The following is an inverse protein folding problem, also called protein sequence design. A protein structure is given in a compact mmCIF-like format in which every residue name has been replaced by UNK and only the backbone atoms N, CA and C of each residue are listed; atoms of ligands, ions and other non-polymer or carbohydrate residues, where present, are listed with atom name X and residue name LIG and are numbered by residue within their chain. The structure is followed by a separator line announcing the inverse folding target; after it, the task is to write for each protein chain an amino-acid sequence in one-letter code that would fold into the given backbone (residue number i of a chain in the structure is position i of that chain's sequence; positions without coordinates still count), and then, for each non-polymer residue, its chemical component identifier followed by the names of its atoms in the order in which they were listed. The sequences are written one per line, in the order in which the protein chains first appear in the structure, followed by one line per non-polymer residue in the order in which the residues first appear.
data_IF_982612030470
#
_entry.id   IF_982612030470
#
_cell.length_a   1.000
_cell.length_b   1.000
_cell.length_c   1.000
_cell.angle_alpha   90.00
_cell.angle_beta   90.00
_cell.angle_gamma   90.00
#
_symmetry.space_group_name_H-M   'P 1'
#
loop_
_entity.id
_entity.type
_entity.pdbx_description
1 polymer ?
#
# COMPACT_ATOMS: atom_id res chain seq x y z
N UNK A 1 18.77 7.14 -25.48
CA UNK A 1 17.86 8.23 -24.05
C UNK A 1 16.30 7.45 -23.55
N UNK A 2 16.20 7.30 -22.59
CA UNK A 2 14.90 6.48 -22.09
C UNK A 2 13.53 6.86 -22.98
N UNK A 3 13.01 6.25 -23.11
CA UNK A 3 11.64 6.48 -23.67
C UNK A 3 10.50 7.16 -22.98
N UNK A 4 10.16 8.26 -23.60
CA UNK A 4 9.25 9.25 -22.95
C UNK A 4 7.89 8.40 -21.78
N UNK A 5 7.80 7.12 -21.95
CA UNK A 5 6.77 6.03 -21.21
C UNK A 5 7.36 5.99 -20.09
N UNK A 6 8.81 5.65 -19.80
CA UNK A 6 9.78 5.44 -19.17
C UNK A 6 9.94 6.73 -18.01
N UNK A 7 10.02 7.58 -18.31
CA UNK A 7 9.97 9.00 -18.03
C UNK A 7 8.97 9.37 -17.01
N UNK A 8 7.99 9.48 -18.01
CA UNK A 8 6.89 9.51 -17.14
C UNK A 8 6.49 8.45 -16.14
N UNK A 9 6.63 6.82 -16.47
CA UNK A 9 6.30 5.79 -15.27
C UNK A 9 7.26 6.24 -14.19
N UNK A 10 8.25 6.58 -14.09
CA UNK A 10 9.86 6.78 -13.09
C UNK A 10 9.35 7.83 -12.28
N UNK A 11 8.84 8.98 -13.23
CA UNK A 11 8.56 10.39 -12.44
C UNK A 11 7.27 9.76 -11.59
N UNK A 12 6.38 9.27 -12.18
CA UNK A 12 5.33 8.79 -11.11
C UNK A 12 5.61 8.07 -9.87
N UNK A 13 6.44 6.69 -10.07
CA UNK A 13 6.90 6.51 -8.74
C UNK A 13 7.85 6.99 -8.01
N UNK A 14 8.17 7.88 -8.34
CA UNK A 14 9.09 9.15 -7.58
C UNK A 14 7.95 9.70 -6.77
N UNK A 15 7.28 10.36 -7.23
CA UNK A 15 6.26 10.98 -6.41
C UNK A 15 5.54 10.45 -5.53
N UNK A 16 5.07 9.07 -6.21
CA UNK A 16 4.43 8.06 -4.69
C UNK A 16 5.45 7.90 -3.75
N UNK A 17 6.73 7.71 -3.98
CA UNK A 17 7.98 7.74 -2.63
C UNK A 17 7.66 8.56 -1.70
N UNK A 18 7.69 10.06 -2.39
CA UNK A 18 7.89 11.41 -1.37
C UNK A 18 6.82 11.61 -0.80
N UNK A 19 5.62 11.11 -1.32
CA UNK A 19 3.92 11.10 -0.88
C UNK A 19 4.10 9.88 0.39
N UNK A 20 4.89 8.59 0.15
CA UNK A 20 5.01 7.96 1.75
C UNK A 20 5.54 8.05 2.19
N UNK A 21 6.73 9.04 2.06
CA UNK A 21 7.68 9.15 2.73
C UNK A 21 7.18 10.52 3.91
N UNK A 22 6.42 11.02 3.30
CA UNK A 22 5.28 12.29 3.91
C UNK A 22 4.50 11.61 5.00
N UNK A 23 3.65 10.41 4.70
CA UNK A 23 2.58 10.03 5.40
C UNK A 23 2.94 9.39 6.44
N UNK A 24 4.39 8.56 6.56
CA UNK A 24 5.01 7.94 7.44
C UNK A 24 5.38 8.47 8.30
N UNK A 25 6.04 10.14 8.32
CA UNK A 25 6.53 11.10 9.07
C UNK A 25 5.17 11.33 10.10
N UNK A 26 3.82 11.60 8.91
CA UNK A 26 2.64 12.30 9.71
C UNK A 26 1.67 11.36 10.51
N UNK A 27 1.85 10.02 9.84
CA UNK A 27 1.00 8.22 10.12
C UNK A 27 2.44 7.89 11.27
N UNK A 28 2.91 7.92 11.95
CA UNK A 28 4.17 7.20 12.79
C UNK A 28 3.84 5.82 13.54
N UNK A 29 2.35 5.63 13.80
CA UNK A 29 1.46 4.97 14.45
C UNK A 29 2.83 3.84 15.69
N UNK A 30 3.26 4.56 16.31
CA UNK A 30 4.45 4.07 17.19
C UNK A 30 5.88 3.22 16.68
N UNK A 31 5.98 3.62 15.80
CA UNK A 31 6.86 2.95 14.86
C UNK A 31 8.20 3.79 14.93
N UNK A 32 7.88 5.26 15.57
CA UNK A 32 8.70 6.10 15.62
C UNK A 32 9.46 5.95 16.96
N UNK A 33 8.82 4.96 17.64
CA UNK A 33 9.72 4.40 18.87
C UNK A 33 10.07 3.13 19.01
N UNK A 34 10.15 2.78 17.92
CA UNK A 34 10.74 1.36 17.88
C UNK A 34 11.75 1.25 17.22
N UNK A 35 12.92 1.05 17.93
CA UNK A 35 14.29 1.09 17.38
C UNK A 35 14.78 -0.54 17.17
N UNK A 36 15.33 -0.19 16.01
CA UNK A 36 16.23 -1.54 15.46
C UNK A 36 17.43 -1.05 14.72
N UNK A 37 18.74 -1.98 15.41
CA UNK A 37 20.00 -1.95 14.88
C UNK A 37 20.15 -2.75 13.66
N UNK A 38 20.45 -1.69 12.13
CA UNK A 38 21.51 -2.32 11.53
C UNK A 38 23.25 -1.82 10.97
N UNK A 39 24.05 -2.93 11.24
CA UNK A 39 25.27 -2.65 10.60
C UNK A 39 25.62 -1.63 11.59
N UNK A 40 25.45 -1.63 12.95
CA UNK A 40 26.10 -0.83 14.49
C UNK A 40 25.17 0.12 14.47
N UNK A 41 24.90 0.70 13.51
CA UNK A 41 23.40 2.32 13.09
C UNK A 41 22.22 1.78 13.91
N UNK A 42 21.88 2.35 14.87
CA UNK A 42 20.00 2.18 15.35
C UNK A 42 19.32 3.85 14.36
N UNK A 43 18.47 2.73 14.21
CA UNK A 43 17.25 3.79 12.85
C UNK A 43 15.75 3.21 13.99
N UNK A 44 14.99 3.90 13.80
CA UNK A 44 13.60 3.90 14.33
C UNK A 44 13.35 2.90 12.79
N UNK A 45 11.55 2.25 13.35
CA UNK A 45 11.36 1.85 11.95
C UNK A 45 11.09 2.64 11.37
N UNK A 46 10.50 3.75 11.25
CA UNK A 46 10.35 5.00 10.38
C UNK A 46 11.33 5.47 9.61
N UNK A 47 12.75 5.88 10.49
CA UNK A 47 13.65 6.35 9.41
C UNK A 47 14.11 5.21 8.79
N UNK A 48 14.17 3.81 9.09
CA UNK A 48 14.03 2.66 8.43
C UNK A 48 13.35 2.41 7.04
N UNK A 49 12.38 2.86 6.75
CA UNK A 49 11.45 2.60 5.56
C UNK A 49 11.72 3.96 4.98
N UNK A 50 11.92 5.07 5.64
CA UNK A 50 12.13 6.60 4.74
C UNK A 50 13.33 6.65 3.46
N UNK A 51 14.38 5.29 4.79
CA UNK A 51 15.91 4.95 3.87
C UNK A 51 15.75 4.29 2.76
N UNK A 52 15.21 3.06 2.91
CA UNK A 52 14.59 2.10 1.99
C UNK A 52 14.23 2.63 0.99
N UNK A 53 13.23 3.33 1.09
CA UNK A 53 12.44 4.53 0.41
C UNK A 53 13.01 5.09 -0.93
N UNK A 54 14.03 5.93 0.21
CA UNK A 54 14.96 6.53 -0.90
C UNK A 54 15.92 6.11 -1.84
N UNK A 55 16.43 5.39 -0.93
CA UNK A 55 17.13 4.38 -1.93
C UNK A 55 16.67 3.60 -3.05
N UNK A 56 15.61 3.04 -3.14
CA UNK A 56 14.68 2.68 -4.20
C UNK A 56 14.52 4.18 -5.16
N UNK A 57 14.45 5.41 -4.93
CA UNK A 57 13.90 6.04 -5.41
C UNK A 57 15.87 7.01 -6.50
N UNK A 58 16.29 6.93 -5.45
CA UNK A 58 18.03 6.99 -6.25
C UNK A 58 18.05 5.79 -7.42
N UNK A 59 17.83 4.80 -7.07
CA UNK A 59 17.84 3.47 -8.02
C UNK A 59 17.42 3.80 -9.18
N UNK A 60 15.94 4.40 -9.28
CA UNK A 60 14.91 4.66 -10.47
C UNK A 60 15.62 6.13 -11.14
N UNK A 61 16.29 6.86 -10.41
CA UNK A 61 16.47 7.87 -11.12
C UNK A 61 17.91 8.15 -11.38
N UNK A 62 18.56 7.14 -11.10
CA UNK A 62 20.36 7.11 -11.70
C UNK A 62 20.50 5.64 -11.93
N UNK A 63 18.87 4.50 -13.01
CA UNK A 63 19.45 3.46 -13.42
C UNK A 63 20.06 3.49 -14.51
N UNK A 64 20.98 2.62 -14.95
CA UNK A 64 22.10 2.70 -16.05
C UNK A 64 21.01 2.26 -17.06
N UNK A 65 21.65 2.71 -18.61
CA UNK A 65 20.58 2.97 -19.56
C UNK A 65 20.26 1.45 -19.99
N UNK A 66 21.21 1.04 -19.51
CA UNK A 66 20.82 -0.76 -19.82
C UNK A 66 19.21 -1.45 -18.81
N UNK A 67 19.12 -0.87 -18.09
CA UNK A 67 17.70 -1.05 -16.79
C UNK A 67 16.44 0.38 -17.31
N UNK A 68 17.09 1.53 -18.34
CA UNK A 68 15.99 2.30 -18.24
C UNK A 68 14.82 1.43 -19.23
N UNK A 69 14.02 0.80 -18.60
CA UNK A 69 12.92 0.30 -19.84
C UNK A 69 11.90 -0.10 -18.66
N UNK A 70 10.54 -0.15 -19.23
CA UNK A 70 9.55 -0.49 -18.46
C UNK A 70 9.12 -1.48 -17.28
N UNK A 71 9.88 -2.94 -18.06
CA UNK A 71 9.72 -4.19 -17.35
C UNK A 71 10.72 -4.31 -16.44
N UNK A 72 12.09 -3.48 -16.08
CA UNK A 72 12.77 -2.86 -15.11
C UNK A 72 12.12 -2.14 -14.24
N UNK A 73 11.74 -1.15 -14.34
CA UNK A 73 11.36 -0.41 -13.51
C UNK A 73 9.97 -0.68 -12.98
N UNK A 74 8.99 -2.09 -13.59
CA UNK A 74 7.68 -2.64 -12.89
C UNK A 74 8.26 -3.66 -11.72
N UNK A 75 9.38 -3.86 -11.63
CA UNK A 75 10.29 -4.66 -10.32
C UNK A 75 10.10 -3.62 -9.54
N UNK A 76 10.65 -2.40 -9.73
CA UNK A 76 10.74 -1.44 -8.37
C UNK A 76 9.67 -0.51 -7.81
N UNK A 77 8.30 -0.70 -8.62
CA UNK A 77 7.10 -0.18 -8.36
C UNK A 77 6.93 -1.29 -8.00
N UNK A 78 6.24 -2.87 -8.33
CA UNK A 78 6.26 -3.76 -7.65
C UNK A 78 6.78 -4.28 -5.71
N UNK A 79 8.14 -3.67 -5.67
CA UNK A 79 8.48 -3.89 -5.02
C UNK A 79 8.47 -2.92 -3.62
N UNK A 80 8.09 -1.59 -4.23
CA UNK A 80 7.63 -0.18 -3.18
C UNK A 80 6.27 -0.68 -2.79
N UNK A 81 5.53 -1.01 -3.60
CA UNK A 81 3.71 -0.93 -3.33
C UNK A 81 3.57 -2.47 -2.52
N UNK A 82 4.74 -3.64 -2.35
CA UNK A 82 4.34 -4.45 -1.37
C UNK A 82 3.61 -4.17 0.13
N UNK A 83 4.33 -3.41 0.77
CA UNK A 83 3.91 -2.79 2.22
C UNK A 83 2.50 -2.21 1.93
N UNK A 84 2.04 -1.04 0.72
CA UNK A 84 0.63 -0.50 0.77
C UNK A 84 -0.16 -1.25 0.22
N UNK A 85 0.11 -2.13 -0.60
CA UNK A 85 -0.76 -2.91 -1.19
C UNK A 85 -1.44 -4.52 -0.23
N UNK A 86 -0.61 -4.79 1.17
CA UNK A 86 -0.45 -5.42 2.02
C UNK A 86 -0.73 -5.36 3.77
N UNK A 87 -0.27 -4.15 3.94
CA UNK A 87 -0.68 -4.10 5.07
C UNK A 87 -2.06 -3.20 4.90
N UNK A 88 -2.20 -2.36 6.53
CA UNK A 88 -3.69 -2.31 6.66
C UNK A 88 -3.52 -1.19 7.71
N UNK A 89 -4.47 -0.05 8.02
CA UNK A 89 -3.94 1.35 8.79
C UNK A 89 -3.69 2.49 8.09
N UNK A 90 -4.63 3.76 9.58
CA UNK A 90 -4.06 4.82 9.12
C UNK A 90 -3.05 5.47 8.01
N UNK A 91 -1.74 4.97 7.82
CA UNK A 91 -1.03 5.37 7.36
C UNK A 91 -0.88 4.62 5.59
N UNK A 92 -1.43 3.45 5.43
CA UNK A 92 -2.05 3.45 4.41
C UNK A 92 -2.95 3.55 3.61
N UNK A 93 -4.08 3.62 4.19
CA UNK A 93 -5.19 4.31 3.86
C UNK A 93 -4.91 5.99 3.50
N UNK A 94 -4.17 6.59 4.49
CA UNK A 94 -3.81 7.89 3.93
C UNK A 94 -3.15 7.66 2.90
N UNK A 95 -2.20 7.35 2.47
CA UNK A 95 -1.41 6.93 1.58
C UNK A 95 -1.97 6.46 0.20
N UNK A 96 -2.80 5.86 0.06
CA UNK A 96 -3.92 5.19 -1.17
C UNK A 96 -4.75 6.92 -1.06
N UNK A 97 -5.27 7.53 -0.37
CA UNK A 97 -5.69 8.91 -0.82
C UNK A 97 -5.36 9.52 -0.91
N UNK A 98 -3.84 9.75 -0.66
CA UNK A 98 -2.73 11.27 -1.76
C UNK A 98 -2.37 10.50 -2.95
N UNK A 99 -2.44 9.26 -3.08
CA UNK A 99 -1.77 9.07 -4.37
C UNK A 99 -2.90 8.98 -5.20
N UNK A 100 -4.60 8.51 -5.08
CA UNK A 100 -5.82 9.30 -5.72
C UNK A 100 -5.55 10.81 -6.28
N UNK A 101 -5.67 11.75 -5.06
CA UNK A 101 -5.84 12.89 -5.13
C UNK A 101 -4.46 13.27 -5.81
N UNK A 102 -3.69 13.28 -5.87
CA UNK A 102 -2.39 12.74 -7.06
C UNK A 102 -2.49 12.61 -8.29
N UNK A 103 -3.58 11.98 -8.90
CA UNK A 103 -3.89 11.59 -9.90
C UNK A 103 -2.92 10.57 -10.61
N UNK A 104 -1.98 9.69 -9.65
CA UNK A 104 -1.43 9.10 -10.04
C UNK A 104 -1.87 7.69 -10.88
N UNK A 105 -1.18 6.56 -11.57
CA UNK A 105 -1.78 6.05 -11.80
C UNK A 105 -1.76 4.50 -11.55
N UNK A 106 -2.07 4.60 -10.01
CA UNK A 106 -1.66 2.95 -8.90
C UNK A 106 -3.08 3.32 -8.52
N UNK A 107 -3.21 2.01 -8.25
CA UNK A 107 -4.58 1.63 -7.85
C UNK A 107 -4.47 0.50 -6.45
N UNK A 108 -5.01 0.52 -5.34
CA UNK A 108 -5.16 -0.30 -4.80
C UNK A 108 -5.83 -1.59 -4.73
N UNK A 109 -5.12 -2.72 -4.62
CA UNK A 109 -5.66 -3.99 -5.05
C UNK A 109 -7.02 -4.55 -3.98
N UNK A 110 -8.09 -5.00 -4.29
CA UNK A 110 -9.81 -5.21 -3.81
C UNK A 110 -9.01 -6.62 -3.20
N UNK A 111 -8.67 -7.00 -2.67
CA UNK A 111 -8.58 -8.60 -2.10
C UNK A 111 -10.50 -9.05 -1.79
N UNK A 112 -11.10 -8.04 -1.25
CA UNK A 112 -12.51 -8.51 -0.79
C UNK A 112 -13.32 -9.04 -1.88
N UNK A 113 -12.66 -8.60 -3.31
CA UNK A 113 -13.72 -9.46 -4.54
C UNK A 113 -13.59 -10.47 -4.45
N UNK A 114 -12.32 -11.83 -3.97
CA UNK A 114 -11.98 -12.83 -3.83
C UNK A 114 -12.82 -13.26 -2.65
N UNK A 115 -13.19 -12.60 -1.58
CA UNK A 115 -14.05 -13.01 -0.34
C UNK A 115 -15.60 -13.02 -0.47
N UNK A 116 -16.01 -12.18 -1.33
CA UNK A 116 -17.36 -11.54 -1.98
C UNK A 116 -17.61 -12.50 -2.61
N UNK A 117 -16.95 -12.95 -3.76
CA UNK A 117 -17.14 -13.89 -4.74
C UNK A 117 -17.38 -15.45 -4.45
N UNK A 118 -16.56 -15.84 -3.06
CA UNK A 118 -16.86 -16.56 -2.40
C UNK A 118 -18.28 -17.07 -1.17
N UNK A 119 -18.41 -15.68 -0.81
CA UNK A 119 -19.72 -15.49 -0.02
C UNK A 119 -19.69 -16.34 1.25
N UNK A 120 -18.21 -16.17 1.68
CA UNK A 120 -17.70 -16.25 2.88
C UNK A 120 -16.09 -16.38 3.92
N UNK A 121 -16.36 -15.17 4.76
CA UNK A 121 -14.93 -15.26 5.13
C UNK A 121 -14.39 -16.44 6.35
N UNK A 122 -13.15 -17.45 5.73
CA UNK A 122 -12.57 -17.99 6.55
C UNK A 122 -11.98 -18.12 7.75
N UNK A 123 -11.44 -17.18 8.07
CA UNK A 123 -10.22 -17.66 9.23
C UNK A 123 -10.71 -15.94 9.57
N UNK A 124 -9.64 -15.81 10.54
CA UNK A 124 -9.44 -14.72 11.34
C UNK A 124 -8.61 -13.50 10.62
N UNK A 125 -7.63 -13.88 10.14
CA UNK A 125 -6.83 -13.28 9.22
C UNK A 125 -7.99 -12.27 7.80
N UNK A 126 -8.74 -13.07 7.14
CA UNK A 126 -9.70 -12.12 6.31
C UNK A 126 -10.89 -11.59 6.76
N UNK A 127 -10.80 -11.94 8.30
CA UNK A 127 -12.10 -11.51 8.97
C UNK A 127 -11.77 -10.46 9.48
N UNK A 128 -10.24 -10.20 10.42
CA UNK A 128 -9.77 -8.70 10.26
C UNK A 128 -9.25 -7.98 9.04
N UNK A 129 -8.56 -8.61 7.87
CA UNK A 129 -8.99 -7.30 6.84
C UNK A 129 -10.30 -6.49 6.00
N UNK A 130 -11.35 -7.98 6.72
CA UNK A 130 -12.90 -7.22 6.05
C UNK A 130 -12.93 -5.99 7.12
N UNK A 131 -13.01 -6.18 8.34
CA UNK A 131 -13.69 -5.20 9.52
C UNK A 131 -12.20 -4.04 9.19
N UNK A 132 -10.85 -4.23 8.60
CA UNK A 132 -10.14 -2.77 8.31
C UNK A 132 -10.21 -2.15 7.05
N UNK A 133 -10.75 -2.80 5.75
CA UNK A 133 -10.99 -2.46 4.72
C UNK A 133 -12.45 -2.21 4.46
N UNK A 134 -13.46 -2.21 4.63
CA UNK A 134 -14.48 -2.12 4.75
C UNK A 134 -15.19 -0.74 4.51
N UNK A 135 -14.76 -0.04 5.80
CA UNK A 135 -14.90 1.29 5.64
C UNK A 135 -13.94 2.26 4.90
N UNK A 136 -12.84 2.39 4.45
CA UNK A 136 -12.19 3.02 3.41
C UNK A 136 -12.19 2.50 2.13
N UNK A 137 -12.20 1.60 1.83
CA UNK A 137 -12.62 0.92 0.30
C UNK A 137 -14.34 1.37 0.15
N UNK A 138 -15.08 1.53 1.19
CA UNK A 138 -16.18 2.20 0.80
C UNK A 138 -16.05 4.16 0.57
N UNK A 139 -15.64 4.45 1.31
CA UNK A 139 -15.57 6.05 1.07
C UNK A 139 -14.35 6.40 -0.64
N UNK A 140 -13.55 5.07 -0.81
CA UNK A 140 -12.58 5.68 -1.82
C UNK A 140 -13.45 5.10 -3.17
N UNK A 141 -14.60 4.83 -3.11
CA UNK A 141 -15.80 4.30 -4.44
C UNK A 141 -14.96 3.07 -4.85
N UNK A 142 -14.17 2.12 -3.91
CA UNK A 142 -13.95 0.63 -4.54
C UNK A 142 -15.45 -0.09 -3.93
N UNK A 143 -15.96 -0.16 -3.02
CA UNK A 143 -17.16 -1.15 -2.23
C UNK A 143 -18.36 0.04 -2.93
N UNK A 144 -19.37 -0.66 -3.35
CA UNK A 144 -20.64 0.21 -3.20
C UNK A 144 -21.23 -0.39 -1.81
N UNK A 145 -22.71 0.52 -1.39
CA UNK A 145 -23.76 0.12 -0.90
C UNK A 145 -23.70 -1.14 -0.14
N UNK A 146 -23.75 -1.99 -1.21
CA UNK A 146 -24.93 -3.07 -1.79
C UNK A 146 -23.57 -4.11 -1.45
N UNK A 147 -22.04 -3.82 -1.82
CA UNK A 147 -21.01 -5.02 -1.78
C UNK A 147 -20.81 -5.05 0.25
N UNK A 148 -21.32 -3.25 0.40
CA UNK A 148 -21.16 -2.89 2.12
C UNK A 148 -21.96 -4.19 3.12
N UNK A 149 -23.27 -4.20 2.57
CA UNK A 149 -24.19 -4.95 3.12
C UNK A 149 -23.81 -6.58 2.93
N UNK A 150 -23.77 -6.49 1.87
CA UNK A 150 -22.79 -8.26 1.84
C UNK A 150 -21.69 -8.67 2.45
N UNK A 151 -20.86 -7.79 3.01
CA UNK A 151 -19.93 -8.07 3.66
C UNK A 151 -20.05 -8.01 4.89
N UNK A 152 -21.03 -7.38 5.69
CA UNK A 152 -21.66 -7.41 6.94
C UNK A 152 -22.65 -8.57 7.55
N UNK A 153 -23.18 -8.76 5.96
CA UNK A 153 -24.02 -10.20 6.26
C UNK A 153 -22.81 -11.76 7.05
N UNK A 154 -21.32 -11.20 6.00
CA UNK A 154 -20.61 -12.30 5.93
C UNK A 154 -19.86 -12.16 7.64
N UNK A 155 -19.59 -11.11 7.88
CA UNK A 155 -19.27 -10.73 9.13
C UNK A 155 -20.03 -11.43 10.01
N UNK A 156 -21.23 -11.29 10.40
CA UNK A 156 -22.20 -11.83 11.70
C UNK A 156 -22.15 -12.95 11.43
N UNK A 157 -22.43 -13.47 9.97
CA UNK A 157 -21.70 -15.27 9.69
C UNK A 157 -20.74 -15.83 10.47
N UNK A 158 -19.88 -15.07 10.05
CA UNK A 158 -18.91 -15.43 11.02
C UNK A 158 -18.31 -15.56 12.45
N UNK A 159 -19.05 -14.55 12.85
CA UNK A 159 -19.06 -14.10 14.30
C UNK A 159 -20.17 -15.63 14.96
N UNK A 160 -21.19 -15.38 14.66
CA UNK A 160 -21.96 -16.27 14.89
C UNK A 160 -21.88 -17.50 14.92
N UNK A 161 -20.38 -18.44 14.35
CA UNK A 161 -19.91 -19.47 14.14
C UNK A 161 -18.90 -19.62 15.51
N UNK A 162 -18.19 -18.55 16.15
CA UNK A 162 -17.59 -18.39 16.87
C UNK A 162 -18.56 -18.89 18.38
N UNK A 163 -19.37 -18.50 18.57
CA UNK A 163 -19.98 -18.53 19.29
C UNK A 163 -20.76 -19.96 19.68
#
# INVERSE_FOLDING_TARGET
MASKKYIEARDNLVKAIDLANQVLLEYPLGRDKMNYVYDGVSYTLIEWFIKCNNHTKELVLNAEKKFQTLQSLKYDIEDFFIYFQEAAGPDVDEFWRRIKEANLPYERENKLEKIMKRGRIRNNIEYDYVIDTIVPFQQEGILSEEDVKKLNEMIEKFENKRR
#
